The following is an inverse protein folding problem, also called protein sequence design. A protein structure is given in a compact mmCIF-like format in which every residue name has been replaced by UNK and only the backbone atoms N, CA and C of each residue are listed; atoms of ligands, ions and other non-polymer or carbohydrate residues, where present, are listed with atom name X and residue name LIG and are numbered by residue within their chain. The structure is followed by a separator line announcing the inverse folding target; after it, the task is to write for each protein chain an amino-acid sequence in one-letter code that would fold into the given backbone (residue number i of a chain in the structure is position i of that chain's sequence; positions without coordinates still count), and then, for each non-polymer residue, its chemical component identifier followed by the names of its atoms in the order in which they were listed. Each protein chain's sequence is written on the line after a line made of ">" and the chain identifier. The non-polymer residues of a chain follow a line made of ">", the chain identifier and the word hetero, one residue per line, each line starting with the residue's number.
data_IF_789026466616
#
_entry.id   IF_789026466616
#
_cell.length_a   1.000
_cell.length_b   1.000
_cell.length_c   1.000
_cell.angle_alpha   90.00
_cell.angle_beta   90.00
_cell.angle_gamma   90.00
#
_symmetry.space_group_name_H-M   'P 1'
#
loop_
_entity.id
_entity.type
_entity.pdbx_description
1 polymer ?
#
# COMPACT_ATOMS: atom_id res chain seq x y z
N UNK A 1 16.71 -0.32 17.19
CA UNK A 1 16.39 -1.50 16.23
C UNK A 1 16.10 -1.29 15.45
N UNK A 2 16.18 -1.80 13.86
CA UNK A 2 15.78 -1.77 12.52
C UNK A 2 14.23 -2.46 12.40
N UNK A 3 13.46 -2.55 12.65
CA UNK A 3 12.12 -3.49 12.31
C UNK A 3 11.36 -3.13 10.58
N UNK A 4 11.67 -4.27 10.00
CA UNK A 4 11.25 -4.50 8.40
C UNK A 4 9.25 -5.23 8.43
N UNK A 5 9.14 -4.11 7.83
CA UNK A 5 7.51 -4.77 7.65
C UNK A 5 6.71 -4.80 6.65
N UNK A 6 6.08 -5.26 5.98
CA UNK A 6 5.27 -5.80 4.79
C UNK A 6 3.52 -4.73 5.43
N UNK A 7 3.48 -4.33 4.39
CA UNK A 7 2.11 -3.47 3.99
C UNK A 7 1.81 -3.38 3.36
N UNK A 8 0.36 -4.21 2.45
CA UNK A 8 -0.13 -3.61 1.05
C UNK A 8 0.86 -3.68 0.06
N UNK A 9 1.79 -4.58 0.06
CA UNK A 9 2.90 -4.87 -0.95
C UNK A 9 4.14 -4.06 -0.90
N UNK A 10 3.95 -2.68 0.33
CA UNK A 10 5.18 -2.53 0.33
C UNK A 10 6.06 -2.90 0.99
N UNK A 11 7.28 -2.83 1.11
CA UNK A 11 8.57 -2.93 2.37
C UNK A 11 9.15 -1.68 2.79
N UNK A 12 8.85 -2.19 4.25
CA UNK A 12 8.75 -0.65 4.44
C UNK A 12 10.03 -0.75 6.12
N UNK A 13 11.07 -0.12 6.31
CA UNK A 13 11.96 0.02 6.97
C UNK A 13 11.75 1.47 8.31
N UNK A 14 11.52 1.29 9.49
CA UNK A 14 11.61 1.93 10.97
C UNK A 14 12.57 1.45 11.64
N UNK A 15 13.22 3.20 12.31
CA UNK A 15 13.92 2.58 13.62
C UNK A 15 13.05 2.23 14.47
N UNK A 16 13.18 2.01 16.09
CA UNK A 16 12.23 0.84 16.70
C UNK A 16 12.26 2.63 17.99
N UNK A 17 11.04 3.06 18.23
CA UNK A 17 10.70 3.79 19.01
C UNK A 17 11.20 5.42 18.32
N UNK A 18 11.28 5.06 17.00
CA UNK A 18 11.40 6.54 15.69
C UNK A 18 10.25 6.80 15.03
N UNK A 19 9.85 7.90 14.84
CA UNK A 19 8.84 8.18 14.03
C UNK A 19 8.84 8.71 13.01
N UNK A 20 10.47 8.11 12.21
CA UNK A 20 10.50 8.41 10.59
C UNK A 20 10.71 6.77 10.43
N UNK A 21 9.99 6.84 8.93
CA UNK A 21 10.13 5.50 8.14
C UNK A 21 10.44 5.35 6.50
N UNK A 22 10.95 4.85 5.73
CA UNK A 22 11.33 4.67 4.37
C UNK A 22 10.51 3.50 4.19
N UNK A 23 10.42 3.49 2.53
CA UNK A 23 9.96 2.33 2.07
C UNK A 23 11.06 1.89 1.07
N UNK A 24 11.52 0.50 1.13
CA UNK A 24 12.57 -0.45 0.66
C UNK A 24 11.87 -0.90 -0.60
N UNK A 25 11.03 -1.13 -0.80
CA UNK A 25 10.28 -1.79 -2.11
C UNK A 25 8.61 -1.10 -2.42
N UNK A 26 8.93 -0.39 -3.21
CA UNK A 26 7.35 0.31 -3.64
C UNK A 26 6.25 -0.44 -4.02
N UNK A 27 4.92 -0.72 -3.98
CA UNK A 27 4.01 -0.89 -3.80
C UNK A 27 3.40 -0.19 -5.55
N UNK A 28 2.64 -0.96 -6.35
CA UNK A 28 2.80 -0.50 -7.53
C UNK A 28 1.15 0.08 -8.22
N UNK A 29 0.90 1.02 -7.65
CA UNK A 29 -0.43 2.12 -7.50
C UNK A 29 0.34 2.91 -8.29
N UNK A 30 -0.70 3.26 -9.22
CA UNK A 30 -0.10 4.24 -10.46
C UNK A 30 -1.76 5.14 -10.98
N UNK A 31 -1.25 6.44 -11.78
CA UNK A 31 -1.99 6.84 -11.96
C UNK A 31 -1.51 6.95 -13.09
N UNK A 32 -2.44 6.87 -13.98
CA UNK A 32 -2.66 6.98 -16.22
C UNK A 32 -3.04 8.40 -16.46
N UNK A 33 -2.21 9.16 -16.64
CA UNK A 33 -2.50 10.84 -17.05
C UNK A 33 -3.80 10.89 -18.13
N UNK A 34 -3.36 10.15 -19.28
CA UNK A 34 -3.96 10.24 -20.84
C UNK A 34 -5.65 9.48 -20.42
N UNK A 35 -6.03 8.47 -19.39
CA UNK A 35 -7.54 8.12 -19.66
C UNK A 35 -7.51 8.01 -18.25
N UNK A 36 -7.10 9.51 -17.54
CA UNK A 36 -7.57 9.89 -16.10
C UNK A 36 -7.50 8.67 -15.09
N UNK A 37 -6.98 7.66 -15.37
CA UNK A 37 -7.39 6.28 -14.50
C UNK A 37 -6.46 6.36 -13.34
N UNK A 38 -6.79 6.23 -11.85
CA UNK A 38 -5.77 5.51 -10.40
C UNK A 38 -5.97 4.19 -10.70
N UNK A 39 -4.96 3.49 -10.42
CA UNK A 39 -5.53 2.01 -9.99
C UNK A 39 -4.53 1.99 -8.78
N UNK A 40 -4.95 0.99 -8.04
CA UNK A 40 -4.47 0.76 -6.77
C UNK A 40 -4.94 -0.37 -6.24
N UNK A 41 -3.67 -0.79 -5.80
CA UNK A 41 -3.08 -2.97 -5.39
C UNK A 41 -3.38 -2.81 -3.97
N UNK A 42 -4.41 -3.85 -3.74
CA UNK A 42 -4.50 -3.92 -2.18
C UNK A 42 -3.87 -5.10 -2.05
N UNK A 43 -3.24 -5.69 -0.88
CA UNK A 43 -2.53 -6.59 -0.39
C UNK A 43 -2.59 -7.29 0.67
N UNK A 44 -3.97 -8.28 0.96
CA UNK A 44 -3.93 -8.87 2.21
C UNK A 44 -3.46 -10.09 2.50
N UNK A 45 -2.41 -10.08 3.05
CA UNK A 45 -1.20 -11.25 4.01
C UNK A 45 -2.22 -11.42 4.70
N UNK A 46 -2.28 -13.02 4.97
CA UNK A 46 -2.83 -13.92 6.50
C UNK A 46 -2.02 -15.14 6.33
N UNK A 47 -1.90 -15.57 7.26
CA UNK A 47 -1.23 -16.72 7.96
C UNK A 47 -1.46 -17.61 9.74
N UNK A 48 -1.87 -18.62 9.24
CA UNK A 48 -2.44 -19.19 10.74
C UNK A 48 -1.66 -19.69 11.47
N UNK A 49 -0.11 -18.94 11.68
CA UNK A 49 0.45 -19.03 12.73
C UNK A 49 2.01 -17.92 12.19
N UNK A 50 2.30 -17.97 13.91
CA UNK A 50 3.61 -16.82 13.74
C UNK A 50 4.62 -17.47 12.74
N UNK A 51 4.85 -16.22 12.30
CA UNK A 51 6.38 -16.47 11.15
C UNK A 51 7.40 -15.86 11.15
N UNK A 52 8.40 -16.91 11.85
CA UNK A 52 9.13 -15.76 12.08
C UNK A 52 10.50 -16.88 11.52
N UNK A 53 11.65 -16.20 11.12
CA UNK A 53 12.99 -17.26 10.86
C UNK A 53 13.91 -16.02 10.33
N UNK A 54 15.34 -16.99 10.57
CA UNK A 54 16.62 -15.70 10.45
C UNK A 54 17.18 -16.45 9.29
N UNK A 55 18.05 -15.88 8.11
CA UNK A 55 18.44 -15.80 6.86
C UNK A 55 17.63 -15.95 5.82
N UNK A 56 18.08 -16.74 4.86
CA UNK A 56 17.06 -17.26 3.76
C UNK A 56 16.44 -17.47 4.11
N UNK A 57 15.41 -18.26 3.43
CA UNK A 57 14.11 -19.28 4.17
C UNK A 57 13.18 -19.54 2.62
N UNK A 58 12.86 -20.10 2.33
CA UNK A 58 11.55 -20.84 1.40
C UNK A 58 10.03 -20.14 1.81
N UNK A 59 9.82 -19.19 1.62
CA UNK A 59 8.11 -19.01 1.69
C UNK A 59 6.80 -19.59 1.05
N UNK A 60 6.29 -20.56 1.12
CA UNK A 60 5.53 -20.90 0.38
C UNK A 60 3.91 -20.55 0.54
N UNK A 61 3.56 -20.05 -0.52
CA UNK A 61 2.32 -18.72 -0.73
C UNK A 61 1.24 -18.74 -1.65
N UNK A 62 -0.16 -19.12 -1.71
CA UNK A 62 -0.70 -18.93 -2.32
C UNK A 62 -1.96 -17.91 -2.50
N UNK A 63 -2.58 -17.49 -3.51
CA UNK A 63 -3.76 -16.64 -4.23
C UNK A 63 -4.65 -17.06 -3.66
N UNK A 64 -5.31 -17.08 -2.86
CA UNK A 64 -6.49 -17.53 -2.37
C UNK A 64 -7.89 -16.78 -3.24
N UNK A 65 -7.83 -15.76 -3.01
CA UNK A 65 -8.87 -14.78 -4.08
C UNK A 65 -8.17 -13.22 -4.45
N UNK A 66 -8.79 -13.03 -5.94
CA UNK A 66 -7.97 -11.96 -6.27
C UNK A 66 -9.70 -11.60 -7.02
N UNK A 67 -9.73 -10.03 -6.59
CA UNK A 67 -11.11 -9.07 -7.35
C UNK A 67 -10.74 -8.17 -7.56
N UNK A 68 -11.11 -7.37 -8.84
CA UNK A 68 -10.74 -6.02 -9.27
C UNK A 68 -12.25 -5.59 -9.31
N UNK A 69 -12.23 -4.22 -9.00
CA UNK A 69 -12.79 -2.95 -8.72
C UNK A 69 -13.01 -2.14 -9.94
N UNK A 70 -13.54 -1.55 -10.78
CA UNK A 70 -13.66 -0.23 -11.45
C UNK A 70 -14.57 0.37 -11.37
N UNK A 71 -14.36 1.25 -10.72
CA UNK A 71 -15.53 2.25 -10.36
C UNK A 71 -15.19 3.96 -11.03
N UNK A 72 -16.46 3.77 -11.87
CA UNK A 72 -16.23 5.54 -12.38
C UNK A 72 -16.47 6.78 -11.19
N UNK A 73 -15.73 7.83 -12.07
CA UNK A 73 -15.65 8.95 -10.65
C UNK A 73 -16.41 9.80 -11.73
N UNK A 74 -17.23 10.45 -11.14
CA UNK A 74 -18.13 11.74 -11.72
C UNK A 74 -16.88 12.72 -11.81
N UNK A 75 -17.15 13.70 -12.98
CA UNK A 75 -16.61 15.06 -13.21
C UNK A 75 -16.83 15.81 -12.31
N UNK A 76 -15.22 16.30 -11.25
CA UNK A 76 -15.08 17.63 -9.94
C UNK A 76 -15.38 16.21 -9.31
N UNK A 77 -15.03 14.91 -8.96
CA UNK A 77 -15.15 14.60 -7.95
C UNK A 77 -13.58 14.06 -7.41
N UNK A 78 -13.31 13.31 -6.64
CA UNK A 78 -11.65 13.15 -6.30
C UNK A 78 -11.57 11.92 -5.67
N UNK A 79 -10.85 10.99 -5.54
CA UNK A 79 -10.10 9.52 -4.65
C UNK A 79 -9.46 10.47 -3.68
N UNK A 80 -10.06 9.82 -2.61
CA UNK A 80 -9.70 10.26 -1.13
C UNK A 80 -8.37 9.18 -0.96
N UNK A 81 -7.53 9.10 0.05
CA UNK A 81 -7.08 8.07 0.83
C UNK A 81 -6.58 8.53 2.14
N UNK A 82 -6.60 7.61 3.26
CA UNK A 82 -6.45 7.97 4.43
C UNK A 82 -5.52 6.81 4.68
N UNK A 83 -4.29 7.15 5.59
CA UNK A 83 -3.21 6.35 6.57
C UNK A 83 -4.25 6.27 7.65
N UNK A 84 -4.02 4.94 8.05
CA UNK A 84 -3.96 4.75 9.53
C UNK A 84 -2.99 3.51 9.72
N UNK A 85 -2.54 3.93 10.89
CA UNK A 85 -1.66 3.36 11.69
C UNK A 85 -2.05 1.97 12.25
N UNK A 86 -1.66 0.75 11.86
CA UNK A 86 -1.73 -0.44 12.61
C UNK A 86 -1.10 -0.97 14.02
N UNK A 87 -1.46 -1.50 14.22
CA UNK A 87 -0.48 -1.90 16.11
C UNK A 87 1.13 -2.66 15.69
N UNK A 88 1.49 -2.55 13.80
CA UNK A 88 3.17 -2.80 13.71
C UNK A 88 3.71 -1.72 13.67
N UNK A 89 3.28 0.30 14.03
CA UNK A 89 4.25 1.00 14.23
C UNK A 89 3.53 1.68 13.60
N UNK A 90 4.04 3.12 12.96
CA UNK A 90 3.58 3.68 12.63
C UNK A 90 4.27 4.38 11.18
N UNK A 91 3.90 4.39 9.72
CA UNK A 91 4.85 4.32 8.59
C UNK A 91 4.33 5.73 7.97
N UNK A 92 3.70 6.44 8.50
CA UNK A 92 3.00 7.35 8.17
C UNK A 92 4.07 8.08 6.94
N UNK A 93 5.17 8.53 7.24
CA UNK A 93 6.32 9.37 6.58
C UNK A 93 6.86 8.35 4.91
N UNK A 94 6.42 6.96 5.32
CA UNK A 94 6.95 6.11 4.13
C UNK A 94 6.19 6.19 3.10
N UNK A 95 3.88 6.30 3.56
CA UNK A 95 3.00 6.25 2.50
C UNK A 95 3.15 7.11 2.17
N UNK A 96 3.67 8.84 2.93
CA UNK A 96 3.20 10.25 2.41
C UNK A 96 4.87 10.32 1.04
N UNK A 97 5.40 10.03 1.19
CA UNK A 97 6.19 9.85 0.61
C UNK A 97 6.11 9.22 -1.06
N UNK A 98 5.78 8.48 -0.98
CA UNK A 98 5.07 7.57 -2.20
C UNK A 98 3.81 7.99 -2.42
N UNK A 99 2.51 8.20 -1.84
CA UNK A 99 1.67 8.99 -2.47
C UNK A 99 1.73 10.27 -3.28
N UNK A 100 2.12 11.30 -2.83
CA UNK A 100 2.68 12.33 -2.89
C UNK A 100 3.78 11.80 -4.16
N UNK A 101 4.61 11.27 -4.23
CA UNK A 101 6.02 10.89 -4.74
C UNK A 101 4.97 10.73 -6.79
N UNK A 102 5.67 11.00 -7.12
CA UNK A 102 5.24 10.89 -9.33
C UNK A 102 4.84 10.09 -9.63
N UNK A 103 4.91 8.30 -9.05
CA UNK A 103 4.18 7.04 -9.48
C UNK A 103 2.66 7.66 -9.39
N UNK A 104 1.76 7.94 -8.14
CA UNK A 104 0.89 7.95 -7.80
C UNK A 104 0.57 9.85 -8.14
N UNK A 105 1.27 10.49 -7.43
CA UNK A 105 1.01 12.35 -7.42
C UNK A 105 -0.27 12.61 -6.67
N UNK A 106 -0.62 11.87 -5.91
CA UNK A 106 -1.56 12.28 -4.76
C UNK A 106 -1.07 13.87 -3.86
N UNK A 107 -2.04 14.51 -3.48
CA UNK A 107 -1.92 16.08 -3.29
C UNK A 107 -2.25 15.42 -1.14
N UNK A 108 -1.30 15.94 -0.65
CA UNK A 108 -2.04 15.67 0.71
C UNK A 108 -2.65 16.78 1.39
N UNK A 109 -3.54 16.83 1.75
CA UNK A 109 -5.06 17.47 2.46
C UNK A 109 -4.94 17.73 3.92
N UNK A 110 -4.87 16.98 4.86
CA UNK A 110 -4.43 17.24 6.22
C UNK A 110 -3.53 15.86 6.30
N UNK A 111 -3.02 15.65 7.92
CA UNK A 111 -2.42 15.00 8.19
C UNK A 111 -2.96 13.31 7.92
N UNK A 112 -2.33 12.18 6.93
CA UNK A 112 -2.33 10.87 6.87
C UNK A 112 -3.63 11.12 5.75
N UNK A 113 -3.60 11.81 5.18
CA UNK A 113 -4.85 12.14 4.15
C UNK A 113 -4.43 12.51 3.01
N UNK A 114 -4.90 12.27 1.73
CA UNK A 114 -4.67 12.55 0.55
C UNK A 114 -5.17 12.50 -0.45
N UNK A 115 -5.55 12.93 -1.74
CA UNK A 115 -6.30 13.37 -2.60
C UNK A 115 -5.55 13.26 -3.55
N UNK A 116 -6.30 12.54 -4.93
CA UNK A 116 -6.24 12.78 -5.97
C UNK A 116 -7.64 13.39 -7.08
N UNK A 117 -7.16 14.59 -7.90
CA UNK A 117 -7.96 14.87 -8.68
C UNK A 117 -7.57 14.52 -9.74
N UNK A 118 -8.71 14.60 -11.20
CA UNK A 118 -8.87 14.53 -12.48
C UNK A 118 -8.99 12.93 -12.39
N UNK A 119 -9.34 12.31 -11.31
CA UNK A 119 -9.62 11.15 -11.80
C UNK A 119 -11.11 10.80 -12.60
N UNK A 120 -10.77 9.99 -13.45
CA UNK A 120 -11.94 9.44 -14.08
C UNK A 120 -12.79 8.46 -13.45
N UNK A 121 -11.90 7.36 -13.22
CA UNK A 121 -11.92 5.95 -13.14
C UNK A 121 -11.36 5.42 -12.09
N UNK A 122 -11.39 4.73 -11.22
CA UNK A 122 -10.37 4.02 -9.97
C UNK A 122 -10.89 3.02 -10.50
N UNK A 123 -9.42 2.16 -10.51
CA UNK A 123 -9.52 1.35 -10.40
C UNK A 123 -8.41 0.23 -8.98
N UNK A 124 -9.38 -0.58 -8.60
CA UNK A 124 -8.86 -1.52 -7.07
C UNK A 124 -8.62 -2.98 -7.86
N UNK A 125 -7.79 -3.06 -6.78
CA UNK A 125 -7.20 -4.99 -7.26
C UNK A 125 -6.96 -5.12 -6.22
N UNK A 126 -7.84 -6.14 -5.68
CA UNK A 126 -7.16 -6.69 -4.27
C UNK A 126 -7.26 -8.08 -3.99
N UNK A 127 -5.95 -8.59 -3.92
CA UNK A 127 -5.44 -9.85 -3.73
C UNK A 127 -5.09 -10.30 -2.05
N UNK A 128 -5.88 -11.66 -1.87
CA UNK A 128 -5.82 -12.27 -0.65
C UNK A 128 -4.60 -13.42 -0.88
N UNK A 129 -4.18 -13.12 0.07
CA UNK A 129 -2.33 -13.69 -0.24
C UNK A 129 -2.44 -15.10 1.04
N UNK A 130 -2.30 -15.88 1.27
CA UNK A 130 -2.11 -17.13 2.24
C UNK A 130 -0.74 -17.72 2.36
N UNK A 131 0.05 -17.39 3.70
CA UNK A 131 1.34 -18.19 3.57
C UNK A 131 1.24 -19.44 4.78
N UNK A 132 1.39 -20.19 3.85
CA UNK A 132 1.68 -21.96 4.22
C UNK A 132 2.30 -22.54 4.90
N UNK A 133 3.73 -22.04 4.94
CA UNK A 133 4.80 -22.54 5.53
C UNK A 133 6.34 -21.34 4.95
N UNK A 134 7.15 -21.30 6.07
CA UNK A 134 8.67 -20.66 5.97
C UNK A 134 9.64 -21.83 6.24
#
# INVERSE_FOLDING_TARGET
>A
NEVITLENGAVMTRQDGSTGSAMLAEPRWFYDGPTKMLVIYIMNISTDAPMAKSGMATVRMSLEEAHTQAIPVWSGDKVTVEYTSGSSGDYAVAWENYLTGTSVGMQKTALNNYKRENVNKLVIKEYQIKIHDI
#
